data_IF_800354187957
#
_entry.id   IF_800354187957
#
_cell.length_a   1.000
_cell.length_b   1.000
_cell.length_c   1.000
_cell.angle_alpha   90.00
_cell.angle_beta   90.00
_cell.angle_gamma   90.00
#
_symmetry.space_group_name_H-M   'P 1'
#
loop_
_entity.id
_entity.type
_entity.pdbx_description
1 polymer ?
#
# COMPACT_ATOMS: atom_id res chain seq x y z
N UNK A 1 -20.83 -4.58 18.27
CA UNK A 1 -20.12 -3.28 18.18
C UNK A 1 -19.06 -4.00 17.64
N UNK A 2 -18.80 -3.60 16.61
CA UNK A 2 -17.87 -2.94 15.38
C UNK A 2 -16.51 -2.96 16.44
N UNK A 3 -15.79 -4.01 16.42
CA UNK A 3 -14.21 -4.52 16.99
C UNK A 3 -13.17 -4.61 15.90
N UNK A 4 -12.01 -4.81 15.72
CA UNK A 4 -11.13 -5.51 14.99
C UNK A 4 -11.59 -6.72 14.50
N UNK A 5 -10.87 -7.32 16.32
CA UNK A 5 -11.22 -8.93 16.38
C UNK A 5 -12.95 -9.57 16.10
N UNK A 6 -13.98 -8.40 15.78
CA UNK A 6 -15.34 -8.52 15.37
C UNK A 6 -15.39 -9.59 14.22
N UNK A 7 -13.97 -8.67 13.16
CA UNK A 7 -14.06 -9.04 11.57
C UNK A 7 -12.97 -10.41 11.68
N UNK A 8 -14.22 -11.09 11.42
CA UNK A 8 -13.71 -12.64 11.59
C UNK A 8 -13.74 -13.38 10.13
N UNK A 9 -13.13 -13.97 9.64
CA UNK A 9 -12.76 -15.12 8.28
C UNK A 9 -13.73 -15.88 8.19
N UNK A 10 -13.75 -16.77 6.61
CA UNK A 10 -14.64 -18.12 7.07
C UNK A 10 -13.92 -19.27 7.79
N UNK A 11 -12.58 -18.97 7.82
CA UNK A 11 -11.53 -20.20 8.20
C UNK A 11 -11.45 -19.82 10.07
N UNK A 12 -11.41 -19.03 10.35
CA UNK A 12 -11.77 -18.66 11.82
C UNK A 12 -13.05 -18.84 12.27
N UNK A 13 -14.03 -18.53 11.66
CA UNK A 13 -15.41 -18.73 11.82
C UNK A 13 -15.47 -20.35 12.12
N UNK A 14 -14.78 -21.09 10.99
CA UNK A 14 -14.91 -23.02 11.21
C UNK A 14 -14.44 -23.17 11.96
N UNK A 15 -13.27 -22.66 13.08
CA UNK A 15 -12.87 -23.26 13.86
C UNK A 15 -13.07 -22.99 15.40
N UNK A 16 -14.53 -21.91 15.23
CA UNK A 16 -15.71 -21.68 16.18
C UNK A 16 -16.44 -22.37 16.75
N UNK A 17 -16.19 -22.81 18.12
CA UNK A 17 -17.09 -23.89 18.84
C UNK A 17 -18.82 -23.73 18.68
N UNK A 18 -19.02 -22.53 18.70
CA UNK A 18 -20.24 -21.57 17.86
C UNK A 18 -20.69 -21.90 16.71
N UNK A 19 -19.82 -22.51 15.66
CA UNK A 19 -20.41 -22.76 14.64
C UNK A 19 -21.34 -23.77 14.08
N UNK A 20 -22.57 -23.46 14.46
CA UNK A 20 -24.14 -24.06 14.20
C UNK A 20 -24.51 -23.88 12.98
N UNK A 21 -25.34 -24.78 11.96
CA UNK A 21 -26.41 -24.35 11.10
C UNK A 21 -27.25 -22.97 11.35
N UNK A 22 -27.64 -22.66 12.78
CA UNK A 22 -28.51 -21.68 13.01
C UNK A 22 -27.66 -21.13 14.02
N UNK A 23 -26.87 -20.58 13.81
CA UNK A 23 -25.96 -19.52 14.69
C UNK A 23 -26.59 -17.90 14.01
N UNK A 24 -27.33 -17.48 15.00
CA UNK A 24 -27.52 -16.27 14.87
C UNK A 24 -26.25 -15.11 15.10
N UNK A 25 -24.87 -15.40 15.45
CA UNK A 25 -23.57 -14.41 15.64
C UNK A 25 -23.04 -13.60 14.49
N UNK A 26 -23.37 -13.85 13.07
CA UNK A 26 -23.14 -13.55 12.26
C UNK A 26 -24.13 -12.32 11.64
N UNK A 27 -23.14 -11.37 12.19
CA UNK A 27 -23.97 -9.83 10.86
C UNK A 27 -23.06 -9.58 9.60
N UNK A 28 -23.66 -9.78 8.49
CA UNK A 28 -23.84 -9.23 7.60
C UNK A 28 -23.57 -7.94 7.26
N UNK A 29 -22.53 -7.07 7.24
CA UNK A 29 -22.43 -5.29 6.98
C UNK A 29 -21.59 -5.28 5.74
N UNK A 30 -22.65 -4.41 4.95
CA UNK A 30 -21.53 -3.66 3.96
C UNK A 30 -21.00 -2.40 4.01
N UNK A 31 -19.85 -2.69 3.52
CA UNK A 31 -18.63 -1.74 3.57
C UNK A 31 -18.14 -1.06 1.67
N UNK A 32 -17.80 0.29 2.47
CA UNK A 32 -16.96 0.83 1.25
C UNK A 32 -15.61 1.61 1.24
N UNK A 33 -14.66 0.56 0.18
CA UNK A 33 -13.29 1.11 0.13
C UNK A 33 -13.23 1.99 -0.61
N UNK A 34 -12.16 3.09 0.06
CA UNK A 34 -11.74 4.41 -0.74
C UNK A 34 -10.77 4.10 -0.39
N UNK A 35 -9.32 4.33 -1.74
CA UNK A 35 -8.31 4.60 -1.71
C UNK A 35 -7.55 5.21 -2.98
N UNK A 36 -6.77 5.95 -2.87
CA UNK A 36 -6.24 6.56 -3.75
C UNK A 36 -4.86 5.60 -4.36
N UNK A 37 -4.97 5.61 -5.53
CA UNK A 37 -4.01 4.68 -6.28
C UNK A 37 -3.45 5.80 -7.71
N UNK A 38 -2.12 5.31 -7.93
CA UNK A 38 -0.92 6.09 -9.16
C UNK A 38 -1.79 5.41 -10.75
N UNK A 39 -2.04 6.22 -11.74
CA UNK A 39 -2.92 5.53 -12.86
C UNK A 39 -1.76 4.86 -13.57
N UNK A 40 -0.61 4.92 -13.00
CA UNK A 40 0.59 4.04 -14.00
C UNK A 40 1.12 2.54 -13.88
N UNK A 41 0.54 1.78 -14.73
CA UNK A 41 0.28 0.42 -15.02
C UNK A 41 1.46 -0.17 -14.19
N UNK A 42 1.55 -1.89 -14.09
CA UNK A 42 2.96 -2.73 -13.90
C UNK A 42 4.14 -2.57 -14.79
N UNK A 43 4.02 -1.90 -15.77
CA UNK A 43 5.07 -2.18 -16.85
C UNK A 43 5.70 -1.01 -16.68
N UNK A 44 5.11 0.37 -16.82
CA UNK A 44 5.63 1.70 -16.49
C UNK A 44 6.48 1.85 -15.13
N UNK A 45 5.86 1.26 -14.35
CA UNK A 45 6.50 1.54 -12.98
C UNK A 45 7.56 0.77 -13.06
N UNK A 46 7.83 -0.82 -13.69
CA UNK A 46 9.14 -1.14 -13.91
C UNK A 46 10.19 -1.05 -15.09
N UNK A 47 9.56 0.12 -15.71
CA UNK A 47 10.26 0.89 -16.59
C UNK A 47 10.91 2.05 -15.54
N UNK A 48 10.73 2.61 -14.79
CA UNK A 48 10.98 3.69 -14.05
C UNK A 48 11.86 2.93 -13.35
N UNK A 49 11.64 1.84 -12.32
CA UNK A 49 12.85 1.22 -11.67
C UNK A 49 13.88 1.07 -12.16
N UNK A 50 13.36 0.51 -13.59
CA UNK A 50 15.02 -0.04 -13.98
C UNK A 50 15.64 1.46 -14.72
N UNK A 51 15.14 2.46 -14.94
CA UNK A 51 16.03 3.89 -15.20
C UNK A 51 16.32 4.37 -13.44
N UNK A 52 15.61 4.30 -12.25
CA UNK A 52 16.30 4.28 -11.70
C UNK A 52 17.32 3.66 -11.23
N UNK A 53 17.51 2.38 -11.06
CA UNK A 53 18.56 1.98 -11.06
C UNK A 53 19.87 1.83 -11.91
N UNK A 54 19.91 3.03 -13.10
CA UNK A 54 20.85 3.24 -13.62
C UNK A 54 21.24 4.51 -13.46
N UNK A 55 20.24 5.39 -12.76
CA UNK A 55 20.77 6.89 -12.37
C UNK A 55 21.76 7.00 -11.77
N UNK A 56 22.50 8.06 -11.09
CA UNK A 56 23.34 8.30 -10.41
C UNK A 56 23.12 9.43 -8.87
N UNK A 57 22.90 9.34 -8.10
CA UNK A 57 22.53 10.47 -6.85
C UNK A 57 23.68 10.85 -6.10
N UNK A 58 23.51 12.18 -6.28
CA UNK A 58 24.45 13.18 -5.25
C UNK A 58 23.78 12.94 -3.99
N UNK A 59 24.61 12.54 -3.07
CA UNK A 59 23.97 12.69 -1.54
C UNK A 59 25.28 13.12 -0.87
N UNK A 60 24.20 14.52 -0.30
CA UNK A 60 25.66 15.00 0.95
C UNK A 60 25.10 14.46 2.08
N UNK A 61 26.43 13.31 2.21
CA UNK A 61 26.31 12.39 3.30
C UNK A 61 26.75 13.24 5.17
N UNK A 62 27.42 14.10 4.53
CA UNK A 62 27.79 14.99 6.03
C UNK A 62 28.42 16.21 5.62
N UNK A 63 28.48 17.44 6.65
CA UNK A 63 28.75 18.80 6.86
C UNK A 63 30.29 18.94 5.97
N UNK A 64 30.56 17.65 5.68
CA UNK A 64 32.16 18.21 5.20
C UNK A 64 31.86 17.88 3.67
N UNK A 65 32.84 18.55 2.84
CA UNK A 65 32.46 19.11 1.25
C UNK A 65 32.56 17.97 0.43
N UNK A 66 32.12 16.50 0.63
CA UNK A 66 32.26 15.84 -0.21
C UNK A 66 30.85 15.20 -0.78
N UNK A 67 30.61 15.78 -2.24
CA UNK A 67 29.60 15.13 -2.43
C UNK A 67 29.65 14.00 -3.24
N UNK A 68 29.02 12.81 -2.38
CA UNK A 68 29.64 11.36 -2.92
C UNK A 68 28.10 10.91 -3.86
N UNK A 69 29.29 10.36 -5.21
CA UNK A 69 27.72 10.24 -5.95
C UNK A 69 27.63 8.36 -5.97
N UNK A 70 26.31 8.40 -5.00
CA UNK A 70 25.66 7.08 -4.82
C UNK A 70 24.67 6.35 -5.72
N UNK A 71 24.56 4.89 -6.07
CA UNK A 71 23.83 4.52 -7.32
C UNK A 71 22.76 3.71 -6.06
N UNK A 72 21.12 3.63 -6.79
CA UNK A 72 20.17 3.90 -6.03
C UNK A 72 19.88 2.74 -4.90
N UNK A 73 20.61 1.60 -5.05
CA UNK A 73 20.28 0.91 -3.61
C UNK A 73 20.85 1.10 -3.05
N UNK A 74 22.40 1.78 -2.91
CA UNK A 74 23.23 2.69 -1.81
C UNK A 74 22.99 3.63 -1.15
N UNK A 75 21.35 3.59 -1.37
CA UNK A 75 21.18 5.18 -1.08
C UNK A 75 20.27 4.94 0.26
N UNK A 76 19.95 5.58 1.43
CA UNK A 76 18.83 5.37 2.69
C UNK A 76 17.68 5.20 2.15
N UNK A 77 16.95 4.13 2.69
CA UNK A 77 15.27 3.57 1.91
C UNK A 77 14.65 5.56 1.89
N UNK A 78 14.61 5.89 2.93
CA UNK A 78 13.75 6.99 2.89
C UNK A 78 14.18 7.74 2.09
N UNK A 79 15.60 7.73 1.56
CA UNK A 79 15.63 8.88 0.14
C UNK A 79 15.25 8.18 -1.02
N UNK A 80 15.34 6.45 -1.44
CA UNK A 80 14.87 5.39 -1.93
C UNK A 80 13.21 5.87 -2.19
N UNK A 81 12.67 5.54 -1.58
CA UNK A 81 11.02 6.06 -1.53
C UNK A 81 10.99 7.37 -1.65
N UNK A 82 11.27 8.37 -1.80
CA UNK A 82 11.14 10.05 -1.76
C UNK A 82 11.25 9.78 -3.44
N UNK A 83 12.47 9.26 -3.69
CA UNK A 83 12.86 9.28 -5.39
C UNK A 83 11.86 8.77 -6.25
N UNK A 84 11.72 7.34 -5.59
CA UNK A 84 10.26 6.86 -6.28
C UNK A 84 9.17 7.12 -6.40
N UNK A 85 8.84 7.61 -5.38
CA UNK A 85 7.53 8.27 -4.90
C UNK A 85 7.34 9.93 -6.20
N UNK A 86 9.01 10.24 -5.74
CA UNK A 86 8.58 12.14 -6.74
C UNK A 86 8.48 11.87 -7.88
N UNK A 87 9.20 10.50 -8.71
CA UNK A 87 9.41 10.10 -10.14
C UNK A 87 8.66 9.65 -10.88
N UNK A 88 7.97 8.81 -9.71
CA UNK A 88 6.50 8.33 -10.37
C UNK A 88 5.63 9.13 -10.24
N UNK A 89 4.96 9.85 -9.52
CA UNK A 89 4.86 11.39 -9.29
C UNK A 89 4.55 12.41 -10.54
N UNK A 90 5.87 12.41 -11.27
CA UNK A 90 6.05 13.37 -11.88
C UNK A 90 5.72 12.50 -13.76
N UNK A 91 5.83 11.40 -13.63
CA UNK A 91 5.51 10.40 -14.43
C UNK A 91 3.92 10.43 -14.76
N UNK A 92 3.20 10.23 -13.60
CA UNK A 92 1.93 10.61 -13.74
C UNK A 92 1.57 11.65 -14.25
N UNK A 93 1.89 12.91 -13.42
CA UNK A 93 1.42 14.12 -13.88
C UNK A 93 1.33 14.68 -15.54
N UNK A 94 3.09 14.07 -16.43
CA UNK A 94 3.05 14.22 -17.45
C UNK A 94 2.09 13.63 -18.56
N UNK A 95 1.94 12.18 -17.90
CA UNK A 95 1.31 11.43 -19.42
C UNK A 95 -0.39 11.29 -18.73
N UNK A 96 -1.01 11.60 -17.56
CA UNK A 96 -2.07 10.99 -17.16
C UNK A 96 -2.88 12.51 -16.91
N UNK A 97 -2.07 13.46 -16.80
CA UNK A 97 -2.72 15.03 -16.08
C UNK A 97 -2.71 14.94 -14.73
N UNK A 98 -2.92 13.86 -14.09
CA UNK A 98 -2.86 13.69 -12.84
C UNK A 98 -1.70 12.52 -11.80
N UNK A 99 -1.55 12.63 -10.77
CA UNK A 99 -0.71 12.15 -10.25
C UNK A 99 -1.55 10.91 -9.47
N UNK A 100 -2.63 10.83 -8.68
CA UNK A 100 -3.28 9.98 -7.81
C UNK A 100 -4.83 9.97 -8.74
N UNK A 101 -5.55 8.86 -8.79
CA UNK A 101 -6.91 8.45 -9.10
C UNK A 101 -7.46 7.97 -7.52
N UNK A 102 -8.91 8.82 -7.67
CA UNK A 102 -9.52 8.06 -6.27
C UNK A 102 -10.20 6.28 -6.92
N UNK A 103 -9.90 5.40 -6.16
CA UNK A 103 -10.59 4.02 -6.44
C UNK A 103 -11.67 4.36 -5.26
N UNK A 104 -13.04 3.78 -5.76
CA UNK A 104 -14.19 3.25 -5.02
C UNK A 104 -14.36 1.93 -5.41
N UNK A 105 -13.51 1.27 -4.93
CA UNK A 105 -14.06 -0.23 -4.49
C UNK A 105 -15.49 -0.65 -4.42
N UNK A 106 -16.66 -0.96 -4.85
CA UNK A 106 -17.74 -1.19 -4.39
C UNK A 106 -18.12 -2.83 -3.94
N UNK A 107 -18.38 -2.86 -2.91
CA UNK A 107 -19.17 -4.01 -2.70
C UNK A 107 -17.94 -5.89 -2.50
N UNK A 108 -18.04 -6.73 -1.70
CA UNK A 108 -19.02 -7.08 -0.63
C UNK A 108 -18.25 -7.75 0.07
N UNK A 109 -18.59 -7.64 1.37
CA UNK A 109 -18.20 -8.80 2.72
C UNK A 109 -16.18 -9.19 2.85
N UNK A 110 -16.07 -9.99 3.93
CA UNK A 110 -14.39 -9.49 4.08
C UNK A 110 -13.19 -10.09 3.61
N UNK A 111 -13.86 -10.41 1.61
CA UNK A 111 -13.00 -10.96 0.98
C UNK A 111 -11.87 -9.45 1.17
N UNK A 112 -11.70 -8.10 0.63
CA UNK A 112 -11.01 -7.16 0.32
C UNK A 112 -10.48 -6.73 1.89
N UNK A 113 -10.80 -7.42 2.85
CA UNK A 113 -9.67 -7.24 4.07
C UNK A 113 -8.75 -8.45 4.17
N UNK A 114 -9.33 -9.67 3.95
CA UNK A 114 -8.83 -11.05 3.44
C UNK A 114 -6.95 -10.53 2.44
N UNK A 115 -7.71 -9.82 1.08
CA UNK A 115 -6.86 -10.11 -0.29
C UNK A 115 -5.86 -8.76 0.22
N UNK A 116 -6.31 -7.66 0.80
CA UNK A 116 -5.10 -6.66 1.57
C UNK A 116 -4.43 -7.46 2.56
N UNK A 117 -4.58 -7.82 3.34
CA UNK A 117 -3.74 -8.54 4.12
C UNK A 117 -2.85 -9.87 3.47
N UNK A 118 -3.11 -10.52 2.43
CA UNK A 118 -2.52 -11.57 2.16
C UNK A 118 -1.16 -10.73 1.19
N UNK A 119 -1.50 -9.60 0.33
CA UNK A 119 -1.29 -8.81 -0.56
C UNK A 119 0.16 -8.29 0.47
N UNK A 120 -0.40 -7.84 1.40
CA UNK A 120 0.67 -6.80 2.52
C UNK A 120 1.91 -8.19 2.63
N UNK A 121 1.25 -9.41 3.25
CA UNK A 121 2.01 -10.49 3.52
C UNK A 121 2.75 -11.25 2.09
N UNK A 122 2.36 -10.66 1.13
CA UNK A 122 3.32 -11.54 -0.24
C UNK A 122 4.17 -10.53 -0.57
N UNK A 123 4.14 -9.16 -0.24
CA UNK A 123 4.95 -8.13 -0.85
C UNK A 123 6.36 -7.92 0.03
N UNK A 124 5.89 -8.31 1.43
CA UNK A 124 7.10 -8.62 2.23
C UNK A 124 7.87 -7.55 2.56
N UNK A 125 7.39 -6.24 2.29
CA UNK A 125 7.16 -4.91 2.88
C UNK A 125 6.92 -4.16 3.46
N UNK A 126 6.83 -3.90 4.36
CA UNK A 126 5.60 -3.44 5.86
C UNK A 126 6.33 -1.53 5.20
N UNK A 127 5.27 -1.76 3.89
CA UNK A 127 4.97 -0.23 3.58
C UNK A 127 4.38 0.55 5.00
N UNK A 128 5.77 1.79 5.31
CA UNK A 128 5.16 2.02 6.52
C UNK A 128 3.62 2.63 7.25
N UNK A 129 3.52 2.06 8.13
CA UNK A 129 1.97 2.13 8.89
C UNK A 129 1.01 3.51 8.61
N UNK A 130 2.25 4.71 8.19
CA UNK A 130 1.53 6.18 7.88
C UNK A 130 -0.12 5.92 6.53
N UNK A 131 0.22 5.23 5.82
CA UNK A 131 -0.79 5.08 4.92
C UNK A 131 -2.19 4.11 5.72
N UNK A 132 -1.95 3.45 6.62
CA UNK A 132 -2.54 2.83 7.45
C UNK A 132 -3.38 3.78 8.66
N UNK A 133 -2.21 4.35 9.23
CA UNK A 133 -2.90 5.23 10.31
C UNK A 133 -3.58 6.20 9.79
N UNK A 134 -4.02 6.89 8.87
CA UNK A 134 -4.66 7.60 8.10
C UNK A 134 -6.06 6.96 8.15
N UNK A 135 -5.71 5.60 7.69
CA UNK A 135 -7.15 4.63 7.53
C UNK A 135 -8.21 4.13 8.87
N UNK A 136 -7.63 4.19 10.30
CA UNK A 136 -8.47 3.96 11.35
C UNK A 136 -8.37 5.15 11.96
N UNK A 137 -8.61 6.80 11.65
CA UNK A 137 -8.85 8.05 12.49
C UNK A 137 -9.75 8.57 11.77
N UNK A 138 -10.52 8.06 10.54
CA UNK A 138 -11.96 8.69 10.35
C UNK A 138 -13.23 7.54 10.07
N UNK A 139 -13.56 6.60 11.26
CA UNK A 139 -14.11 6.23 11.62
C UNK A 139 -15.18 7.27 12.86
#
# INVERSE_FOLDING_TARGET
RLQPSAIVNSTICAQCDLNRPNARCQRKMDWIWRGTYVPATRNELQRIQLQLENERFSFNANNNHNNNILSFHELPQEAQLSIERKRLADYCRARWHRTKMDGIVCTISSIIIKRIRELVEQIGRSLELDTVRYLIFQT
#
